data_IF_506163515467
#
_entry.id   IF_506163515467
#
_cell.length_a   1.000
_cell.length_b   1.000
_cell.length_c   1.000
_cell.angle_alpha   90.00
_cell.angle_beta   90.00
_cell.angle_gamma   90.00
#
_symmetry.space_group_name_H-M   'P 1'
#
loop_
_entity.id
_entity.type
_entity.pdbx_description
1 polymer ?
#
# COMPACT_ATOMS: atom_id res chain seq x y z
N UNK A 1 -4.17 37.38 -1.48
CA UNK A 1 -3.51 37.51 0.30
C UNK A 1 -2.93 36.12 -0.25
N UNK A 2 -1.87 35.93 -0.41
CA UNK A 2 -0.91 34.73 -0.10
C UNK A 2 -1.08 34.35 1.17
N UNK A 3 -1.74 33.16 1.17
CA UNK A 3 -2.07 32.51 2.27
C UNK A 3 -0.53 32.30 2.80
N UNK A 4 -0.05 32.49 3.94
CA UNK A 4 1.21 32.32 4.34
C UNK A 4 0.42 30.23 4.50
N UNK A 5 1.07 29.61 3.88
CA UNK A 5 1.08 28.34 4.43
C UNK A 5 2.16 27.99 5.33
N UNK A 6 1.74 27.75 6.36
CA UNK A 6 2.95 27.07 7.45
C UNK A 6 3.91 25.55 6.78
N UNK A 7 5.00 26.24 6.47
CA UNK A 7 5.72 25.21 6.53
C UNK A 7 5.57 23.69 7.08
N UNK A 8 5.63 22.99 7.15
CA UNK A 8 5.82 21.77 8.21
C UNK A 8 6.80 21.44 8.43
N UNK A 9 6.78 21.34 9.67
CA UNK A 9 8.58 21.50 10.21
C UNK A 9 8.86 20.07 10.82
N UNK A 10 10.16 19.86 11.20
CA UNK A 10 10.64 18.33 11.15
C UNK A 10 9.91 18.42 12.75
N UNK A 11 9.11 19.12 13.63
CA UNK A 11 9.26 18.49 15.15
C UNK A 11 7.59 17.99 14.80
N UNK A 12 6.68 19.02 13.59
CA UNK A 12 5.63 18.31 13.34
C UNK A 12 5.46 17.18 12.88
N UNK A 13 6.26 16.49 12.24
CA UNK A 13 6.07 15.37 11.25
C UNK A 13 6.50 14.84 12.19
N UNK A 14 7.50 14.10 13.29
CA UNK A 14 7.72 14.00 14.36
C UNK A 14 6.32 13.44 15.65
N UNK A 15 5.71 14.79 15.72
CA UNK A 15 4.29 14.60 16.47
C UNK A 15 3.34 13.65 15.64
N UNK A 16 3.07 14.14 14.57
CA UNK A 16 2.65 13.36 13.77
C UNK A 16 2.61 11.67 13.75
N UNK A 17 3.56 11.43 13.01
CA UNK A 17 4.45 10.11 13.41
C UNK A 17 4.00 9.20 15.12
N UNK A 18 4.12 10.08 15.82
CA UNK A 18 4.24 9.38 17.70
C UNK A 18 2.70 9.41 17.43
N UNK A 19 1.45 10.00 16.68
CA UNK A 19 0.06 9.32 17.05
C UNK A 19 -0.11 7.94 17.12
N UNK A 20 -1.08 7.71 18.45
CA UNK A 20 -1.00 6.96 18.60
C UNK A 20 -2.88 6.21 17.83
N UNK A 21 -3.28 7.02 17.46
CA UNK A 21 -4.38 6.56 16.60
C UNK A 21 -3.83 6.36 15.12
N UNK A 22 -3.96 5.25 14.68
CA UNK A 22 -3.57 5.00 13.29
C UNK A 22 -4.31 5.99 11.97
N UNK A 23 -6.08 5.83 12.21
CA UNK A 23 -6.77 6.51 11.62
C UNK A 23 -6.14 8.03 11.56
N UNK A 24 -6.19 8.62 12.44
CA UNK A 24 -6.14 9.93 12.98
C UNK A 24 -4.21 10.08 12.36
N UNK A 25 -3.39 9.67 12.54
CA UNK A 25 -1.97 9.48 11.79
C UNK A 25 -2.43 9.57 10.64
N UNK A 26 -2.38 8.52 9.65
CA UNK A 26 -2.72 8.60 8.53
C UNK A 26 -3.32 9.79 7.57
N UNK A 27 -4.30 10.38 8.47
CA UNK A 27 -4.73 11.47 7.69
C UNK A 27 -4.10 12.49 7.57
N UNK A 28 -3.34 12.61 9.12
CA UNK A 28 -2.09 13.82 9.59
C UNK A 28 -1.22 13.83 8.64
N UNK A 29 -0.78 12.69 7.82
CA UNK A 29 0.21 12.28 6.89
C UNK A 29 -0.50 12.50 5.68
N UNK A 30 -1.23 12.21 5.42
CA UNK A 30 -1.80 12.61 4.44
C UNK A 30 -1.81 13.80 3.77
N UNK A 31 -2.38 14.87 5.42
CA UNK A 31 -2.53 16.09 4.59
C UNK A 31 -0.84 16.81 4.65
N UNK A 32 0.09 16.44 5.43
CA UNK A 32 1.57 17.26 6.21
C UNK A 32 1.93 16.64 4.31
N UNK A 33 1.80 15.36 3.79
CA UNK A 33 2.45 15.38 2.48
C UNK A 33 1.69 16.27 1.38
N UNK A 34 0.51 16.68 1.59
CA UNK A 34 -0.33 17.87 0.72
C UNK A 34 0.69 19.31 1.05
N UNK A 35 0.82 19.61 1.81
CA UNK A 35 1.32 21.04 2.47
C UNK A 35 2.73 20.74 2.36
N UNK A 36 3.65 19.89 1.88
CA UNK A 36 5.17 20.14 1.79
C UNK A 36 5.31 19.98 0.39
N UNK A 37 4.19 19.38 -0.43
CA UNK A 37 4.44 19.34 -1.91
C UNK A 37 3.99 20.43 -2.75
N UNK A 38 2.87 21.26 -2.01
CA UNK A 38 2.50 22.55 -2.10
C UNK A 38 3.68 23.70 -1.58
N UNK A 39 4.58 23.56 -0.99
CA UNK A 39 5.44 24.65 0.03
C UNK A 39 6.75 24.24 -1.44
N UNK A 40 6.84 23.21 -1.81
CA UNK A 40 7.74 22.77 -2.90
C UNK A 40 7.73 22.95 -4.29
N UNK A 41 6.27 23.35 -4.52
CA UNK A 41 5.49 23.63 -5.65
C UNK A 41 5.61 25.61 -6.04
N UNK A 42 5.75 25.88 -4.96
CA UNK A 42 5.88 27.49 -5.17
C UNK A 42 7.31 27.74 -5.51
N UNK A 43 8.13 26.55 -5.37
CA UNK A 43 9.62 27.21 -6.15
C UNK A 43 9.49 26.39 -7.66
N UNK A 44 8.76 25.03 -7.53
CA UNK A 44 9.24 24.19 -8.79
C UNK A 44 8.40 24.59 -10.10
N UNK A 45 6.86 25.14 -10.37
CA UNK A 45 5.97 25.15 -11.10
C UNK A 45 5.28 23.87 -10.98
N UNK A 46 4.21 23.75 -11.41
CA UNK A 46 3.28 22.47 -11.65
C UNK A 46 3.78 20.94 -11.85
N UNK A 47 4.95 20.68 -11.29
CA UNK A 47 5.35 19.35 -11.19
C UNK A 47 5.00 18.53 -9.92
N UNK A 48 4.84 17.31 -10.13
CA UNK A 48 4.44 16.47 -9.28
C UNK A 48 6.05 15.83 -8.69
N UNK A 49 5.97 16.56 -7.35
CA UNK A 49 7.35 15.68 -6.54
C UNK A 49 6.70 14.91 -5.48
N UNK A 50 7.59 14.21 -4.96
CA UNK A 50 7.62 12.92 -4.75
C UNK A 50 6.46 12.89 -3.23
N UNK A 51 6.60 14.12 -2.67
CA UNK A 51 5.10 14.07 -1.52
C UNK A 51 3.83 14.57 -2.52
N UNK A 52 3.93 14.94 -3.61
CA UNK A 52 2.48 14.44 -4.34
C UNK A 52 2.08 13.26 -4.19
N UNK A 53 2.86 12.63 -5.03
CA UNK A 53 2.82 11.06 -5.25
C UNK A 53 2.47 10.20 -3.83
N UNK A 54 2.29 10.69 -2.49
CA UNK A 54 2.87 10.23 -1.52
C UNK A 54 1.25 10.66 -0.63
N UNK A 55 1.16 11.81 -1.32
CA UNK A 55 -0.43 12.47 -0.67
C UNK A 55 -1.06 11.19 -1.01
N UNK A 56 -1.12 10.99 -2.33
CA UNK A 56 -2.27 9.71 -2.69
C UNK A 56 -2.35 8.66 -2.34
N UNK A 57 -0.68 8.07 -2.48
CA UNK A 57 -0.68 6.57 -1.86
C UNK A 57 -1.19 6.96 0.08
N UNK A 58 -0.65 7.73 0.46
CA UNK A 58 -1.19 7.63 2.30
C UNK A 58 -2.83 7.72 2.20
N UNK A 59 -3.37 8.37 1.16
CA UNK A 59 -5.04 8.38 1.45
C UNK A 59 -5.68 7.07 1.21
N UNK A 60 -5.13 6.37 -0.13
CA UNK A 60 -5.47 4.93 -0.36
C UNK A 60 -5.21 4.29 0.60
N UNK A 61 -3.96 4.49 1.24
CA UNK A 61 -3.62 3.68 2.29
C UNK A 61 -4.74 3.66 3.37
N UNK A 62 -5.37 4.93 3.48
CA UNK A 62 -6.30 5.54 4.46
C UNK A 62 -7.32 4.39 4.55
N UNK A 63 -7.58 4.21 3.64
CA UNK A 63 -8.91 3.43 2.98
C UNK A 63 -9.10 2.14 3.67
N UNK A 64 -7.63 1.37 3.36
CA UNK A 64 -7.03 0.10 4.34
C UNK A 64 -6.85 0.52 5.77
N UNK A 65 -6.47 1.47 6.37
CA UNK A 65 -6.25 1.20 8.11
C UNK A 65 -7.72 2.01 8.21
N UNK A 66 -8.88 2.51 7.70
CA UNK A 66 -10.09 2.70 8.28
C UNK A 66 -10.79 1.51 7.85
N UNK A 67 -10.73 0.26 7.53
CA UNK A 67 -11.64 -0.88 6.72
C UNK A 67 -13.03 -0.18 5.82
N UNK A 68 -12.51 0.86 5.10
CA UNK A 68 -13.73 1.83 4.65
C UNK A 68 -14.13 0.22 3.64
N UNK A 69 -15.36 -0.18 4.18
CA UNK A 69 -16.43 -0.93 3.22
C UNK A 69 -15.52 -2.35 3.11
N UNK A 70 -14.67 -2.59 3.49
CA UNK A 70 -13.61 -3.76 3.03
C UNK A 70 -14.57 -4.97 3.71
N UNK A 71 -14.62 -5.35 4.49
CA UNK A 71 -14.88 -5.78 5.09
C UNK A 71 -16.63 -6.58 4.49
N UNK A 72 -17.34 -5.86 4.67
CA UNK A 72 -18.66 -5.87 3.91
C UNK A 72 -18.75 -6.71 2.68
N UNK A 73 -17.80 -5.90 1.56
CA UNK A 73 -17.63 -6.12 0.56
C UNK A 73 -17.02 -7.02 0.35
N UNK A 74 -15.89 -8.03 0.69
CA UNK A 74 -15.08 -8.89 1.12
C UNK A 74 -15.97 -10.36 1.55
N UNK A 75 -16.66 -9.91 2.59
CA UNK A 75 -17.36 -10.98 2.63
C UNK A 75 -18.56 -11.36 1.84
N UNK A 76 -19.38 -10.36 1.03
CA UNK A 76 -20.39 -10.69 0.32
C UNK A 76 -19.60 -10.78 -0.99
N UNK A 77 -18.56 -11.18 -1.54
CA UNK A 77 -17.45 -11.41 -2.78
C UNK A 77 -17.43 -12.57 -2.73
N UNK A 78 -16.79 -13.41 -1.42
CA UNK A 78 -16.12 -14.42 -0.76
C UNK A 78 -17.42 -15.36 -0.58
N UNK A 79 -18.31 -14.88 0.09
CA UNK A 79 -19.49 -16.04 -0.33
C UNK A 79 -20.45 -16.07 -1.50
N UNK A 80 -20.17 -15.12 -2.08
CA UNK A 80 -20.86 -15.65 -4.08
C UNK A 80 -19.73 -16.46 -4.55
N UNK A 81 -18.46 -16.31 -4.17
CA UNK A 81 -17.49 -17.58 -4.60
C UNK A 81 -18.07 -18.93 -4.42
N UNK A 82 -17.65 -18.77 -2.81
CA UNK A 82 -17.64 -20.48 -2.29
C UNK A 82 -19.24 -20.78 -2.19
N UNK A 83 -20.18 -20.21 -2.18
CA UNK A 83 -22.10 -20.90 -2.69
C UNK A 83 -21.99 -21.42 -3.43
N UNK A 84 -21.08 -21.91 -4.74
CA UNK A 84 -21.24 -22.44 -5.87
C UNK A 84 -19.73 -23.14 -5.78
N UNK A 85 -19.12 -23.56 -4.93
CA UNK A 85 -17.60 -24.39 -4.61
C UNK A 85 -18.27 -25.84 -4.73
N UNK A 86 -17.78 -26.37 -5.88
CA UNK A 86 -18.37 -28.20 -5.22
C UNK A 86 -17.73 -28.91 -4.01
N UNK A 87 -16.58 -28.12 -3.49
CA UNK A 87 -15.43 -28.78 -2.44
C UNK A 87 -16.50 -28.65 -1.01
N UNK A 88 -16.93 -27.28 -1.23
CA UNK A 88 -17.85 -27.04 0.02
C UNK A 88 -18.71 -27.53 -0.04
N UNK A 89 -19.64 -27.93 -0.91
CA UNK A 89 -20.95 -29.16 -1.24
C UNK A 89 -20.26 -30.40 -0.67
N UNK A 90 -19.81 -30.82 -0.95
CA UNK A 90 -19.03 -32.12 -1.00
C UNK A 90 -18.46 -32.48 1.09
N UNK A 91 -18.25 -31.06 1.13
CA UNK A 91 -18.13 -31.26 3.44
C UNK A 91 -19.22 -31.02 3.32
N UNK A 92 -20.13 -30.25 3.33
CA UNK A 92 -21.65 -30.44 3.77
C UNK A 92 -21.91 -31.38 3.54
N UNK A 93 -22.20 -32.08 2.40
CA UNK A 93 -22.81 -33.69 2.87
C UNK A 93 -22.41 -34.80 3.37
N UNK A 94 -20.96 -34.61 3.29
CA UNK A 94 -20.01 -35.10 4.16
C UNK A 94 -20.40 -35.12 5.47
N UNK A 95 -20.16 -33.70 6.58
CA UNK A 95 -20.52 -33.49 7.43
C UNK A 95 -22.04 -34.14 7.87
N UNK A 96 -23.23 -33.76 7.09
CA UNK A 96 -24.57 -34.32 7.51
C UNK A 96 -24.79 -35.70 7.59
N UNK A 97 -23.95 -36.60 6.17
CA UNK A 97 -23.81 -38.31 6.92
C UNK A 97 -23.41 -38.30 7.25
N UNK A 98 -21.81 -38.03 8.14
CA UNK A 98 -21.44 -38.25 9.72
C UNK A 98 -22.08 -37.81 10.91
N UNK A 99 -23.51 -36.98 10.57
CA UNK A 99 -24.38 -36.55 11.69
C UNK A 99 -23.73 -35.82 12.36
N UNK A 100 -23.21 -34.46 11.85
CA UNK A 100 -22.83 -33.08 12.56
C UNK A 100 -24.41 -32.48 12.29
N UNK A 101 -24.40 -31.54 13.51
CA UNK A 101 -25.44 -30.96 13.67
C UNK A 101 -25.30 -29.43 13.14
N UNK A 102 -24.82 -28.92 12.30
CA UNK A 102 -24.08 -27.67 12.03
C UNK A 102 -25.15 -26.97 11.09
N UNK A 103 -25.34 -25.48 11.44
CA UNK A 103 -25.95 -24.54 10.25
C UNK A 103 -25.22 -24.16 9.60
N UNK A 104 -25.46 -24.09 8.11
CA UNK A 104 -24.46 -23.29 7.09
C UNK A 104 -23.86 -22.46 7.73
N UNK A 105 -24.85 -21.35 8.33
CA UNK A 105 -24.08 -19.96 8.81
C UNK A 105 -23.08 -20.12 9.56
N UNK A 106 -22.99 -21.01 10.48
CA UNK A 106 -21.86 -21.24 11.20
C UNK A 106 -20.92 -22.07 11.13
N UNK A 107 -21.30 -22.96 9.67
CA UNK A 107 -20.30 -23.16 9.01
C UNK A 107 -19.52 -22.45 8.31
N UNK A 108 -20.18 -21.16 7.66
CA UNK A 108 -19.62 -19.96 6.63
C UNK A 108 -18.56 -19.22 8.17
N UNK A 109 -19.25 -19.21 8.70
CA UNK A 109 -18.88 -18.55 10.05
C UNK A 109 -17.20 -18.91 10.99
N UNK A 110 -17.11 -20.38 10.48
CA UNK A 110 -15.96 -21.27 11.02
C UNK A 110 -14.86 -21.07 10.36
N UNK A 111 -15.48 -21.35 8.69
CA UNK A 111 -14.52 -21.92 7.78
C UNK A 111 -13.97 -20.08 7.11
N UNK A 112 -14.70 -18.63 6.83
CA UNK A 112 -13.94 -18.09 6.32
C UNK A 112 -14.45 -16.26 7.38
N UNK A 113 -15.20 -16.00 7.97
CA UNK A 113 -16.07 -15.19 8.33
C UNK A 113 -14.98 -14.11 9.45
N UNK A 114 -14.41 -15.37 10.17
CA UNK A 114 -13.20 -15.44 11.30
C UNK A 114 -11.99 -15.06 10.57
N UNK A 115 -11.54 -15.28 9.74
CA UNK A 115 -10.64 -15.40 8.53
C UNK A 115 -10.51 -13.86 7.78
N UNK A 116 -11.31 -13.60 7.06
CA UNK A 116 -11.47 -12.39 6.36
C UNK A 116 -11.46 -10.90 7.78
N UNK A 117 -12.12 -11.09 8.53
CA UNK A 117 -11.89 -10.01 9.80
C UNK A 117 -10.21 -10.05 10.07
N UNK A 118 -9.56 -11.04 10.25
CA UNK A 118 -8.23 -11.42 10.98
C UNK A 118 -7.14 -11.05 10.01
N UNK A 119 -7.50 -11.47 8.69
CA UNK A 119 -6.63 -11.07 7.82
C UNK A 119 -6.63 -9.51 7.43
N UNK A 120 -8.00 -8.77 7.58
CA UNK A 120 -8.08 -7.40 7.16
C UNK A 120 -7.31 -6.64 8.38
N UNK A 121 -7.36 -6.91 9.76
CA UNK A 121 -6.80 -6.41 10.59
C UNK A 121 -5.52 -6.70 10.29
N UNK A 122 -4.84 -7.58 10.21
CA UNK A 122 -3.53 -7.63 10.05
C UNK A 122 -2.79 -7.27 8.88
N UNK A 123 -3.48 -7.04 7.25
CA UNK A 123 -3.19 -5.93 6.34
C UNK A 123 -3.48 -4.52 7.03
N UNK A 124 -5.06 -4.04 7.24
CA UNK A 124 -4.34 -2.62 8.21
C UNK A 124 -3.46 -2.06 8.91
N UNK A 125 -2.94 -3.01 9.99
CA UNK A 125 -2.02 -2.82 10.53
C UNK A 125 -0.65 -3.45 9.70
N UNK A 126 -0.40 -3.70 9.45
CA UNK A 126 0.79 -3.96 8.07
C UNK A 126 0.71 -2.32 7.11
N UNK A 127 0.21 -1.87 6.42
CA UNK A 127 -0.08 -0.67 6.44
C UNK A 127 0.19 0.47 6.79
N UNK A 128 -0.53 0.60 8.01
CA UNK A 128 -0.75 1.74 9.37
C UNK A 128 1.26 1.13 9.42
N UNK A 129 1.69 0.41 9.58
CA UNK A 129 3.49 0.71 9.96
C UNK A 129 3.82 1.19 8.77
N UNK A 130 3.62 0.44 7.55
CA UNK A 130 4.33 1.11 6.96
C UNK A 130 4.00 2.40 6.11
N UNK A 131 2.90 2.94 6.57
CA UNK A 131 2.88 4.53 5.98
C UNK A 131 3.52 5.07 7.33
N UNK A 132 3.51 4.94 8.61
CA UNK A 132 4.38 5.67 9.56
C UNK A 132 5.90 5.50 9.14
N UNK A 133 6.32 4.64 8.71
CA UNK A 133 7.89 3.84 8.47
C UNK A 133 8.51 4.82 7.18
N UNK A 134 7.15 5.46 6.13
CA UNK A 134 8.29 6.39 5.20
C UNK A 134 8.03 7.54 5.99
N UNK A 135 6.74 7.99 6.55
CA UNK A 135 6.78 9.42 7.05
C UNK A 135 7.42 9.54 7.92
N UNK A 136 8.32 8.82 8.51
CA UNK A 136 9.06 8.96 9.96
C UNK A 136 10.49 9.40 9.27
N UNK A 137 11.24 9.09 8.10
CA UNK A 137 11.69 9.24 7.58
C UNK A 137 11.41 10.31 6.21
N UNK A 138 11.03 9.97 5.23
CA UNK A 138 10.93 10.59 3.93
C UNK A 138 10.27 12.15 3.80
N UNK A 139 9.05 11.80 4.96
CA UNK A 139 8.44 13.53 5.49
C UNK A 139 9.18 14.08 6.41
N UNK A 140 10.29 13.64 7.17
CA UNK A 140 11.06 14.49 7.94
C UNK A 140 12.09 15.07 7.39
N UNK A 141 12.83 14.62 6.27
CA UNK A 141 13.70 14.61 5.27
C UNK A 141 13.47 15.77 4.26
N UNK A 142 12.19 15.82 3.85
CA UNK A 142 11.16 16.95 2.92
C UNK A 142 11.19 17.94 3.92
N UNK A 143 10.68 17.83 5.52
CA UNK A 143 10.70 18.92 6.06
C UNK A 143 11.71 19.86 6.51
N UNK A 144 13.15 19.13 6.55
CA UNK A 144 14.49 19.37 6.90
C UNK A 144 14.88 20.08 5.38
N UNK A 145 14.46 19.42 4.29
CA UNK A 145 15.02 20.60 3.01
C UNK A 145 14.66 21.52 2.85
N UNK A 146 13.37 21.82 3.21
CA UNK A 146 12.71 23.04 3.04
C UNK A 146 12.83 23.79 3.99
N UNK A 147 13.18 23.70 5.14
CA UNK A 147 13.53 24.78 5.72
C UNK A 147 15.22 24.68 5.75
N UNK A 148 15.91 23.84 4.90
CA UNK A 148 17.26 24.73 4.87
C UNK A 148 17.93 25.13 3.62
N UNK A 149 16.92 25.17 2.36
CA UNK A 149 17.13 24.88 0.99
C UNK A 149 16.17 25.55 0.36
N UNK A 150 14.73 25.94 0.78
CA UNK A 150 13.55 26.60 -0.53
C UNK A 150 13.75 27.65 -0.17
N UNK A 151 14.31 28.03 0.60
CA UNK A 151 14.62 30.09 0.36
C UNK A 151 15.85 30.55 -0.82
N UNK A 152 16.83 29.73 -0.76
CA UNK A 152 17.81 30.05 -1.29
C UNK A 152 17.54 30.49 -2.92
N UNK A 153 17.95 31.33 -2.94
CA UNK A 153 18.07 32.50 -4.56
C UNK A 153 18.47 31.87 -5.38
N UNK A 154 19.90 31.57 -5.28
CA UNK A 154 20.92 31.24 -6.04
C UNK A 154 21.29 29.56 -5.72
N UNK A 155 22.07 28.92 -6.75
CA UNK A 155 22.08 27.77 -6.25
C UNK A 155 23.96 27.64 -5.85
N UNK A 156 23.42 27.61 -4.53
CA UNK A 156 24.57 27.93 -2.85
C UNK A 156 24.89 26.29 -3.16
N UNK A 157 26.09 25.59 -3.22
CA UNK A 157 26.51 24.18 -2.95
C UNK A 157 27.15 23.63 -1.04
N UNK A 158 27.39 24.84 -0.34
CA UNK A 158 26.99 24.76 1.10
C UNK A 158 25.65 24.45 1.75
N UNK A 159 24.77 25.03 1.52
CA UNK A 159 23.17 24.43 1.71
C UNK A 159 23.04 23.08 1.40
N UNK A 160 23.64 22.53 0.34
CA UNK A 160 23.10 21.28 -0.43
C UNK A 160 23.91 20.27 0.72
N UNK A 161 25.09 20.79 0.63
CA UNK A 161 26.02 20.19 1.34
C UNK A 161 26.04 19.62 2.69
N UNK A 162 25.46 20.96 3.53
CA UNK A 162 25.29 21.09 5.20
C UNK A 162 23.65 19.82 5.30
N UNK A 163 22.44 20.20 3.97
CA UNK A 163 21.86 19.19 4.03
C UNK A 163 22.09 17.53 4.00
N UNK A 164 22.94 17.43 2.94
CA UNK A 164 23.69 16.23 2.61
C UNK A 164 24.18 15.64 3.95
N UNK A 165 25.21 16.15 4.45
CA UNK A 165 26.11 15.62 5.95
C UNK A 165 25.14 15.01 6.80
N UNK A 166 24.00 14.99 7.33
CA UNK A 166 23.25 14.37 8.32
C UNK A 166 22.55 13.19 7.22
N UNK A 167 22.92 12.91 6.12
CA UNK A 167 21.68 11.36 5.85
C UNK A 167 22.78 10.57 5.75
N UNK A 168 22.20 9.25 6.38
CA UNK A 168 23.22 8.22 6.68
C UNK A 168 23.98 7.44 5.21
N UNK A 169 24.96 6.96 5.00
CA UNK A 169 26.04 6.40 3.89
C UNK A 169 25.46 4.92 3.56
N UNK A 170 25.58 4.84 2.24
CA UNK A 170 25.46 3.59 2.04
C UNK A 170 23.95 3.76 1.27
N UNK A 171 23.62 2.30 0.33
CA UNK A 171 22.06 2.07 0.03
C UNK A 171 21.41 1.83 0.94
N UNK A 172 19.96 1.86 0.57
CA UNK A 172 19.20 1.11 1.31
C UNK A 172 19.01 -0.48 1.41
N UNK A 173 18.26 -1.08 2.82
CA UNK A 173 17.23 -0.37 3.86
C UNK A 173 18.36 0.23 4.69
N UNK A 174 19.74 0.18 5.22
CA UNK A 174 20.15 0.70 6.25
C UNK A 174 20.49 2.35 5.78
N UNK A 175 21.18 2.85 4.81
CA UNK A 175 21.51 4.09 4.21
C UNK A 175 20.65 4.82 2.95
N UNK A 176 20.48 6.38 3.31
CA UNK A 176 19.93 7.04 2.60
C UNK A 176 20.69 7.18 1.52
N UNK A 177 21.90 6.96 0.40
CA UNK A 177 22.10 7.60 -0.89
C UNK A 177 21.44 7.82 -1.65
N UNK A 178 20.45 7.31 -1.95
CA UNK A 178 19.37 7.68 -2.87
C UNK A 178 17.99 8.66 -2.77
N UNK A 179 18.38 8.97 -0.93
CA UNK A 179 17.74 10.18 -0.66
C UNK A 179 18.85 11.28 -0.59
N UNK A 180 19.92 11.32 -0.47
CA UNK A 180 21.34 12.44 -0.83
C UNK A 180 21.31 12.50 -2.44
N UNK A 181 20.91 11.78 -3.44
CA UNK A 181 20.87 11.72 -4.42
C UNK A 181 19.86 12.84 -4.95
N UNK A 182 18.38 12.17 -4.66
CA UNK A 182 17.18 12.75 -4.80
C UNK A 182 16.97 14.40 -4.60
N UNK A 183 17.16 14.46 -2.99
CA UNK A 183 18.00 15.89 -2.86
C UNK A 183 18.71 16.97 -3.43
N UNK A 184 19.65 16.65 -3.61
CA UNK A 184 20.53 17.27 -4.59
C UNK A 184 19.99 17.93 -5.96
N UNK A 185 19.75 16.13 -6.62
CA UNK A 185 18.88 16.96 -8.21
C UNK A 185 17.75 17.68 -8.09
N UNK A 186 16.87 17.60 -7.00
CA UNK A 186 15.58 18.61 -6.26
C UNK A 186 16.08 20.06 -6.64
N UNK A 187 17.10 20.12 -5.67
CA UNK A 187 18.17 21.49 -5.02
C UNK A 187 18.55 21.98 -7.13
N UNK A 188 19.26 21.32 -7.34
CA UNK A 188 19.48 21.44 -8.76
C UNK A 188 18.00 21.84 -10.21
N UNK A 189 16.99 21.28 -9.48
CA UNK A 189 16.40 21.47 -10.14
C UNK A 189 15.44 23.13 -9.87
N UNK A 190 15.60 23.52 -8.65
CA UNK A 190 15.08 25.14 -8.33
C UNK A 190 15.92 26.14 -9.29
N UNK A 191 16.95 26.12 -9.67
CA UNK A 191 17.53 26.91 -10.64
C UNK A 191 18.11 26.32 -11.97
N UNK A 192 17.40 25.26 -12.30
CA UNK A 192 17.25 24.79 -13.86
C UNK A 192 16.06 25.82 -14.43
N UNK A 193 16.08 26.41 -15.62
CA UNK A 193 14.88 27.51 -16.77
C UNK A 193 14.50 26.79 -17.64
N UNK A 194 15.41 25.23 -18.29
CA UNK A 194 14.48 24.53 -19.04
C UNK A 194 13.60 23.95 -18.69
N UNK A 195 12.56 23.87 -19.02
CA UNK A 195 11.50 23.38 -18.44
C UNK A 195 11.52 21.50 -18.35
N UNK A 196 12.26 20.83 -20.11
CA UNK A 196 12.27 19.77 -20.08
C UNK A 196 13.63 19.11 -18.93
N UNK A 197 14.60 19.70 -18.86
CA UNK A 197 15.50 19.30 -18.33
C UNK A 197 15.12 19.80 -16.33
N UNK A 198 14.48 20.50 -16.27
CA UNK A 198 13.67 20.38 -14.55
C UNK A 198 12.56 19.22 -14.72
N UNK A 199 11.74 19.15 -15.78
CA UNK A 199 11.22 17.72 -15.16
C UNK A 199 11.86 16.68 -15.30
N UNK A 200 13.05 16.83 -15.56
CA UNK A 200 13.80 15.12 -16.21
C UNK A 200 14.68 15.21 -14.39
N UNK A 201 14.99 16.29 -14.48
CA UNK A 201 16.07 16.46 -12.79
C UNK A 201 14.88 16.30 -11.74
N UNK A 202 13.67 16.30 -11.67
CA UNK A 202 12.25 16.46 -11.01
C UNK A 202 11.99 14.68 -10.61
N UNK A 203 11.51 14.53 -12.04
CA UNK A 203 11.73 12.73 -12.25
C UNK A 203 12.53 12.19 -11.51
N UNK A 204 13.98 12.32 -11.97
CA UNK A 204 14.92 11.90 -11.65
C UNK A 204 15.01 11.41 -9.93
N UNK A 205 14.81 12.65 -9.69
CA UNK A 205 14.49 12.71 -7.86
C UNK A 205 13.38 11.73 -7.35
N UNK A 206 12.41 12.14 -7.39
CA UNK A 206 11.18 10.81 -7.89
C UNK A 206 11.50 9.77 -7.48
N UNK A 207 12.27 8.88 -8.95
CA UNK A 207 11.94 7.85 -8.57
C UNK A 207 13.48 7.54 -7.59
N UNK A 208 14.64 8.03 -7.46
CA UNK A 208 15.59 7.83 -6.06
C UNK A 208 14.83 7.64 -4.95
N UNK A 209 13.72 8.58 -4.68
CA UNK A 209 12.71 8.57 -3.51
C UNK A 209 12.20 7.15 -3.58
N UNK A 210 11.68 6.80 -4.43
CA UNK A 210 10.90 5.53 -4.89
C UNK A 210 11.62 4.51 -4.96
N UNK A 211 12.39 4.41 -5.18
CA UNK A 211 13.14 2.88 -5.29
C UNK A 211 13.84 2.86 -3.66
N UNK A 212 14.59 4.09 -2.92
CA UNK A 212 14.47 4.08 -1.81
C UNK A 212 13.76 3.44 -0.26
N UNK A 213 12.30 4.06 -0.69
CA UNK A 213 11.19 3.99 -0.25
C UNK A 213 10.60 2.42 0.05
N UNK A 214 10.45 1.86 -1.23
CA UNK A 214 9.89 0.54 -2.14
C UNK A 214 10.90 -0.84 -1.53
N UNK A 215 12.16 -0.22 -1.48
CA UNK A 215 13.47 -1.02 -1.03
C UNK A 215 13.27 -1.26 0.75
N UNK A 216 12.85 -0.46 1.08
CA UNK A 216 12.90 -0.03 2.59
C UNK A 216 11.43 -0.90 3.37
N UNK A 217 10.14 -0.26 2.24
CA UNK A 217 8.42 -0.79 2.57
C UNK A 217 8.85 -2.35 2.43
N UNK A 218 9.68 -3.33 1.81
CA UNK A 218 9.51 -4.83 1.39
C UNK A 218 8.62 -5.86 2.51
N UNK A 219 9.16 -5.65 3.98
CA UNK A 219 9.14 -6.24 4.70
C UNK A 219 6.81 -5.84 4.91
N UNK A 220 6.94 -5.08 5.20
CA UNK A 220 5.50 -4.38 4.97
C UNK A 220 4.72 -4.92 4.40
N UNK A 221 5.07 -4.18 3.05
CA UNK A 221 4.65 -4.85 1.78
C UNK A 221 4.06 -6.25 1.97
N UNK A 222 4.76 -7.33 1.77
CA UNK A 222 4.66 -8.55 2.13
C UNK A 222 3.50 -8.74 3.31
N UNK A 223 4.30 -8.44 4.50
CA UNK A 223 2.91 -8.85 5.55
C UNK A 223 2.20 -8.40 5.06
N UNK A 224 1.79 -7.06 4.37
CA UNK A 224 0.02 -6.69 4.14
C UNK A 224 -0.78 -7.64 2.88
N UNK A 225 0.05 -8.23 1.95
CA UNK A 225 -0.53 -9.03 1.03
C UNK A 225 -0.54 -10.70 1.47
N UNK A 226 0.11 -10.92 2.48
CA UNK A 226 0.58 -12.12 3.06
C UNK A 226 -0.37 -12.68 4.59
N UNK A 227 -1.08 -11.79 5.26
CA UNK A 227 -1.64 -11.66 6.04
C UNK A 227 -2.48 -13.05 6.24
N UNK A 228 -3.13 -13.58 5.20
CA UNK A 228 -4.24 -14.63 5.62
C UNK A 228 -3.71 -16.05 5.27
N UNK A 229 -2.04 -15.96 4.85
CA UNK A 229 -1.13 -17.08 4.85
C UNK A 229 -0.56 -17.33 6.46
N UNK A 230 -0.77 -16.02 7.19
CA UNK A 230 -0.36 -16.53 8.88
C UNK A 230 -1.47 -16.90 9.62
N UNK A 231 -2.67 -17.49 8.93
CA UNK A 231 -3.54 -17.51 10.09
C UNK A 231 -3.78 -19.24 10.12
N UNK A 232 -4.28 -19.79 11.24
CA UNK A 232 -4.12 -20.94 11.70
C UNK A 232 -5.42 -21.93 11.75
N UNK A 233 -4.66 -22.30 10.31
CA UNK A 233 -5.95 -23.07 9.18
C UNK A 233 -6.17 -24.52 10.42
N UNK A 234 -5.55 -24.90 11.24
CA UNK A 234 -5.77 -26.18 12.10
C UNK A 234 -6.42 -25.82 12.92
N UNK A 235 -6.68 -25.12 13.99
CA UNK A 235 -7.55 -24.80 14.61
C UNK A 235 -8.49 -24.63 13.93
N UNK A 236 -9.04 -24.20 12.86
CA UNK A 236 -10.56 -24.20 12.11
C UNK A 236 -10.81 -25.77 12.04
N UNK A 237 -9.44 -26.56 11.63
CA UNK A 237 -10.43 -28.19 11.00
C UNK A 237 -10.09 -28.78 12.21
N UNK A 238 -9.65 -28.39 13.50
CA UNK A 238 -9.73 -28.84 14.82
C UNK A 238 -10.92 -28.37 14.94
N UNK A 239 -11.52 -27.70 15.43
CA UNK A 239 -12.89 -27.09 15.87
C UNK A 239 -14.11 -28.08 14.82
N UNK A 240 -13.88 -27.94 13.99
CA UNK A 240 -14.68 -28.91 12.88
C UNK A 240 -14.68 -30.28 13.22
N UNK A 241 -13.53 -30.91 12.94
CA UNK A 241 -13.35 -32.40 13.75
C UNK A 241 -14.22 -32.56 15.25
N UNK A 242 -14.10 -31.44 16.06
CA UNK A 242 -14.76 -31.57 17.47
C UNK A 242 -16.42 -31.57 17.29
N UNK A 243 -16.97 -30.74 16.10
CA UNK A 243 -18.51 -30.71 15.99
C UNK A 243 -18.56 -32.63 15.60
N UNK A 244 -18.22 -33.21 14.78
CA UNK A 244 -18.17 -34.46 14.35
C UNK A 244 -17.82 -35.43 15.45
N UNK A 245 -17.10 -35.86 16.21
CA UNK A 245 -15.93 -36.41 17.27
C UNK A 245 -15.86 -35.39 18.43
N UNK A 246 -16.65 -34.80 19.69
CA UNK A 246 -16.38 -34.67 20.64
C UNK A 246 -15.63 -35.54 21.77
N UNK A 247 -14.24 -34.71 22.14
CA UNK A 247 -13.80 -35.62 22.98
C UNK A 247 -14.43 -35.87 24.54
N UNK A 248 -14.69 -37.16 24.47
CA UNK A 248 -14.25 -37.99 25.67
C UNK A 248 -16.02 -38.85 26.21
N UNK A 249 -16.48 -38.84 24.86
CA UNK A 249 -17.81 -40.11 24.24
C UNK A 249 -16.97 -41.29 23.94
N UNK A 250 -17.78 -42.53 24.42
CA UNK A 250 -17.52 -43.59 23.94
C UNK A 250 -18.27 -43.86 22.54
N UNK A 251 -19.71 -43.03 22.34
CA UNK A 251 -19.90 -43.33 20.84
C UNK A 251 -19.63 -42.54 20.04
N UNK A 252 -18.49 -40.81 20.44
CA UNK A 252 -17.44 -40.63 19.17
C UNK A 252 -16.46 -41.80 18.88
N UNK A 253 -16.01 -42.40 20.02
CA UNK A 253 -14.91 -43.70 19.03
C UNK A 253 -15.66 -44.45 18.42
N UNK A 254 -16.88 -45.24 18.46
CA UNK A 254 -17.60 -46.35 18.02
C UNK A 254 -17.63 -45.66 16.63
N UNK A 255 -18.29 -44.48 16.66
CA UNK A 255 -18.17 -43.59 15.48
C UNK A 255 -17.17 -42.93 14.48
N UNK A 256 -16.00 -42.76 14.95
CA UNK A 256 -14.42 -42.33 14.24
C UNK A 256 -14.49 -43.95 13.91
N UNK A 257 -14.57 -45.30 14.52
CA UNK A 257 -14.40 -46.63 14.05
C UNK A 257 -15.09 -46.76 12.66
N UNK A 258 -16.10 -46.63 12.87
CA UNK A 258 -17.68 -46.78 11.46
C UNK A 258 -16.85 -45.82 10.02
N UNK A 259 -16.69 -44.50 10.64
CA UNK A 259 -16.36 -43.44 9.58
C UNK A 259 -14.62 -44.19 8.79
N UNK A 260 -14.24 -44.29 9.77
CA UNK A 260 -12.75 -45.19 8.67
C UNK A 260 -13.04 -46.19 8.39
N UNK A 261 -13.54 -47.09 8.82
CA UNK A 261 -13.99 -48.25 7.87
C UNK A 261 -14.48 -48.49 6.63
N UNK A 262 -16.07 -47.42 6.71
CA UNK A 262 -16.71 -46.71 5.40
C UNK A 262 -15.49 -45.97 4.73
N UNK A 263 -14.21 -45.51 4.60
CA UNK A 263 -13.07 -44.22 3.94
C UNK A 263 -13.64 -43.74 4.25
N UNK A 264 -14.87 -42.70 4.96
CA UNK A 264 -15.36 -41.75 4.63
C UNK A 264 -14.20 -40.46 5.64
N UNK A 265 -13.83 -40.85 6.61
CA UNK A 265 -12.79 -40.35 7.70
C UNK A 265 -12.09 -39.81 6.40
N UNK A 266 -11.10 -40.86 5.79
CA UNK A 266 -9.98 -40.21 4.91
C UNK A 266 -10.61 -38.86 3.85
N UNK A 267 -11.82 -39.06 3.32
CA UNK A 267 -12.23 -38.20 2.46
C UNK A 267 -12.99 -36.83 3.37
N UNK A 268 -13.71 -37.00 4.08
CA UNK A 268 -13.44 -35.86 4.90
C UNK A 268 -12.06 -35.10 5.11
N UNK A 269 -11.24 -35.77 5.81
CA UNK A 269 -10.01 -34.73 5.71
C UNK A 269 -9.44 -34.04 4.24
N UNK A 270 -9.81 -35.20 3.42
CA UNK A 270 -9.00 -34.62 2.16
C UNK A 270 -9.94 -33.21 1.91
N UNK A 271 -11.02 -33.50 1.77
CA UNK A 271 -12.13 -32.44 1.04
C UNK A 271 -12.03 -31.21 2.21
N UNK A 272 -11.94 -31.44 3.48
CA UNK A 272 -11.69 -29.99 4.52
C UNK A 272 -10.48 -29.70 4.28
N UNK A 273 -9.03 -29.84 3.48
CA UNK A 273 -7.95 -29.73 3.50
C UNK A 273 -8.41 -28.36 2.05
N UNK A 274 -9.15 -29.37 0.85
CA UNK A 274 -9.19 -28.45 0.06
C UNK A 274 -9.88 -27.45 -0.06
N UNK A 275 -11.40 -27.29 1.09
CA UNK A 275 -11.65 -26.23 0.89
C UNK A 275 -10.99 -25.55 2.28
N UNK A 276 -9.86 -26.01 2.94
CA UNK A 276 -9.09 -24.48 3.30
C UNK A 276 -8.25 -24.09 2.52
N UNK A 277 -7.59 -24.83 1.53
CA UNK A 277 -6.74 -24.43 0.58
C UNK A 277 -7.83 -23.53 -0.32
N UNK A 278 -9.28 -23.76 -0.94
CA UNK A 278 -9.87 -22.53 -1.65
C UNK A 278 -10.16 -21.26 -0.52
N UNK A 279 -10.33 -21.53 0.39
CA UNK A 279 -11.04 -20.29 1.06
C UNK A 279 -9.84 -19.26 1.18
N UNK A 280 -8.45 -20.01 1.94
CA UNK A 280 -7.20 -19.19 1.71
C UNK A 280 -6.71 -18.15 0.59
N UNK A 281 -7.25 -19.29 -0.44
CA UNK A 281 -5.86 -18.67 -2.08
C UNK A 281 -7.61 -17.66 -2.41
N UNK A 282 -9.17 -17.94 -2.09
CA UNK A 282 -9.67 -17.09 -2.61
C UNK A 282 -10.25 -15.47 -1.49
N UNK A 283 -9.78 -15.66 -0.39
CA UNK A 283 -9.22 -14.53 0.92
C UNK A 283 -7.84 -14.06 0.10
N UNK A 284 -6.73 -14.44 -0.41
CA UNK A 284 -5.99 -13.81 -0.93
C UNK A 284 -5.98 -13.16 -1.80
N UNK A 285 -6.42 -13.78 -2.57
CA UNK A 285 -7.23 -12.96 -4.71
C UNK A 285 -7.34 -11.46 -3.98
N UNK A 286 -8.75 -11.77 -3.27
CA UNK A 286 -9.54 -10.56 -3.13
C UNK A 286 -8.74 -9.52 -2.18
N UNK A 287 -7.90 -9.87 -1.15
CA UNK A 287 -7.30 -9.05 -0.16
C UNK A 287 -6.51 -7.75 -1.36
N UNK A 288 -5.55 -9.06 -1.87
CA UNK A 288 -4.61 -8.85 -2.99
C UNK A 288 -5.41 -7.54 -4.26
N UNK A 289 -6.42 -7.51 -4.47
CA UNK A 289 -7.15 -7.33 -5.56
C UNK A 289 -7.35 -6.05 -5.42
N UNK A 290 -8.04 -5.71 -3.57
CA UNK A 290 -7.94 -4.53 -3.03
C UNK A 290 -6.82 -3.49 -2.97
N UNK A 291 -5.95 -4.02 -1.87
CA UNK A 291 -4.38 -3.48 -2.08
C UNK A 291 -3.93 -3.08 -3.24
N UNK A 292 -3.79 -4.03 -4.44
CA UNK A 292 -3.54 -3.65 -5.30
C UNK A 292 -4.15 -2.34 -6.84
N UNK A 293 -4.96 -1.55 -5.73
CA UNK A 293 -6.06 -0.15 -6.64
C UNK A 293 -5.37 1.05 -5.68
N UNK A 294 -5.09 1.62 -6.97
CA UNK A 294 -4.46 3.00 -6.25
C UNK A 294 -5.28 4.14 -7.01
N UNK A 295 -6.69 4.94 -6.40
CA UNK A 295 -7.56 6.18 -7.04
C UNK A 295 -6.64 7.31 -6.77
N UNK A 296 -6.49 8.25 -7.90
CA UNK A 296 -5.85 9.23 -8.11
C UNK A 296 -6.92 10.31 -8.81
N UNK A 297 -6.92 12.07 -8.61
CA UNK A 297 -7.36 12.80 -8.74
C UNK A 297 -7.81 12.69 -10.53
N UNK A 298 -8.92 13.17 -11.54
CA UNK A 298 -10.05 13.30 -10.62
C UNK A 298 -10.90 12.23 -10.15
N UNK A 299 -10.44 10.87 -9.87
CA UNK A 299 -11.03 9.31 -9.72
C UNK A 299 -10.73 8.49 -11.18
N UNK A 300 -9.20 8.43 -11.70
CA UNK A 300 -8.83 7.60 -12.23
C UNK A 300 -8.67 6.43 -11.57
N UNK A 301 -9.04 5.28 -11.14
CA UNK A 301 -8.52 3.90 -10.86
C UNK A 301 -7.25 3.29 -11.46
N UNK A 302 -6.56 3.15 -10.76
CA UNK A 302 -5.52 2.51 -11.26
C UNK A 302 -5.74 0.97 -10.91
N UNK A 303 -5.44 -0.02 -11.36
CA UNK A 303 -5.20 -1.36 -11.23
C UNK A 303 -3.70 -1.92 -10.83
N UNK A 304 -2.77 -2.03 -10.02
CA UNK A 304 -1.38 -2.05 -10.21
C UNK A 304 -0.82 -3.05 -10.75
N UNK A 305 -1.65 -3.90 -11.32
CA UNK A 305 -1.26 -5.68 -12.14
C UNK A 305 -1.85 -4.92 -12.98
N UNK A 306 -2.41 -4.22 -13.91
CA UNK A 306 -2.44 -3.81 -15.07
C UNK A 306 -1.86 -2.79 -15.72
N UNK A 307 -1.44 -2.93 -17.13
CA UNK A 307 -0.45 -1.51 -17.31
C UNK A 307 -1.50 -0.35 -17.88
N UNK A 308 -0.26 0.60 -17.67
CA UNK A 308 -0.92 1.87 -17.75
C UNK A 308 -1.45 1.99 -19.11
N UNK A 309 -2.70 3.01 -18.89
CA UNK A 309 -2.86 3.43 -20.14
C UNK A 309 -2.78 5.27 -20.56
N UNK A 310 -1.90 6.19 -19.90
CA UNK A 310 -1.77 7.57 -19.73
C UNK A 310 -0.48 7.44 -20.81
N UNK A 311 -0.33 8.17 -21.63
CA UNK A 311 0.82 9.00 -22.12
C UNK A 311 2.09 9.24 -21.14
N UNK A 312 3.27 8.98 -21.76
CA UNK A 312 4.09 10.20 -21.27
C UNK A 312 4.25 11.64 -21.38
N UNK A 313 3.89 13.18 -21.21
CA UNK A 313 4.39 13.89 -21.04
C UNK A 313 5.04 14.68 -21.97
N UNK A 314 5.07 15.28 -22.87
CA UNK A 314 5.43 16.20 -24.07
C UNK A 314 7.24 16.12 -23.27
N UNK A 315 7.82 16.98 -22.34
CA UNK A 315 8.27 17.21 -21.64
C UNK A 315 9.06 16.06 -21.43
N UNK A 316 8.54 15.02 -20.93
CA UNK A 316 9.01 13.56 -20.67
C UNK A 316 9.16 12.41 -22.16
N UNK A 317 9.16 12.62 -22.66
CA UNK A 317 8.78 11.78 -23.80
C UNK A 317 9.95 11.26 -24.56
N UNK A 318 10.54 11.89 -24.89
CA UNK A 318 12.04 11.64 -24.80
C UNK A 318 12.89 12.24 -23.71
N UNK A 319 14.16 11.33 -23.19
CA UNK A 319 15.32 11.51 -22.29
C UNK A 319 16.69 12.25 -22.75
N UNK A 320 16.89 13.17 -22.43
CA UNK A 320 18.01 13.75 -22.60
C UNK A 320 19.31 13.25 -21.30
N UNK A 321 18.77 13.81 -19.78
CA UNK A 321 19.52 13.13 -18.75
C UNK A 321 20.26 11.96 -18.86
N UNK A 322 21.54 11.75 -18.71
CA UNK A 322 22.22 10.50 -18.98
C UNK A 322 21.87 10.08 -17.79
N UNK A 323 21.71 10.31 -16.01
CA UNK A 323 21.47 9.65 -15.17
C UNK A 323 20.01 9.64 -14.61
N UNK A 324 19.26 10.28 -15.30
CA UNK A 324 17.76 9.67 -15.41
C UNK A 324 17.46 8.47 -15.99
N UNK A 325 18.76 8.31 -17.46
CA UNK A 325 18.44 7.02 -18.27
C UNK A 325 19.16 5.71 -17.56
N UNK A 326 20.43 6.20 -16.86
CA UNK A 326 20.99 5.18 -16.31
C UNK A 326 19.93 4.70 -15.06
N UNK A 327 19.31 5.50 -14.10
CA UNK A 327 18.42 4.56 -13.42
C UNK A 327 17.48 3.74 -13.84
N UNK A 328 16.34 4.82 -14.68
CA UNK A 328 15.35 4.00 -15.61
C UNK A 328 15.95 2.56 -16.18
N UNK A 329 16.89 2.82 -17.16
CA UNK A 329 17.21 1.17 -17.00
C UNK A 329 17.64 0.15 -16.14
N UNK A 330 17.57 0.42 -15.15
CA UNK A 330 17.86 -0.49 -13.73
C UNK A 330 16.56 -0.79 -13.42
N UNK A 331 15.90 0.11 -13.53
CA UNK A 331 14.67 -0.06 -12.88
C UNK A 331 12.86 -0.49 -13.55
N UNK A 332 12.86 0.36 -14.98
CA UNK A 332 12.43 0.18 -16.11
C UNK A 332 12.88 -0.71 -17.21
N UNK A 333 12.35 -1.97 -17.31
CA UNK A 333 13.34 -3.06 -18.37
C UNK A 333 12.42 -2.50 -20.00
N UNK A 334 11.04 -1.91 -19.83
CA UNK A 334 10.45 -1.53 -20.61
C UNK A 334 10.28 -0.14 -21.43
N UNK A 335 11.93 0.18 -21.21
CA UNK A 335 11.81 2.03 -21.38
C UNK A 335 11.03 2.31 -22.85
N UNK A 336 10.50 3.56 -22.19
CA UNK A 336 9.58 4.50 -23.37
C UNK A 336 8.29 3.68 -23.65
N UNK A 337 7.83 2.64 -22.71
CA UNK A 337 6.78 2.05 -23.05
C UNK A 337 5.70 1.88 -21.66
N UNK A 338 4.55 2.46 -22.08
CA UNK A 338 3.66 1.63 -20.60
C UNK A 338 3.10 0.03 -20.65
N UNK A 339 3.53 -0.07 -21.88
CA UNK A 339 3.09 -2.22 -22.58
C UNK A 339 3.78 -2.57 -21.00
N UNK A 340 3.35 -3.64 -20.42
CA UNK A 340 3.62 -4.42 -19.46
C UNK A 340 4.39 -3.87 -17.90
N UNK A 341 3.65 -2.35 -17.85
CA UNK A 341 4.05 -1.88 -16.78
C UNK A 341 3.03 -2.42 -15.58
N UNK A 342 2.48 -3.49 -15.79
CA UNK A 342 1.71 -3.83 -14.91
C UNK A 342 2.58 -4.83 -13.86
N UNK A 343 2.55 -4.85 -12.42
CA UNK A 343 2.72 -5.52 -11.52
C UNK A 343 2.44 -7.31 -11.95
N UNK A 344 2.36 -8.59 -11.61
CA UNK A 344 1.80 -9.15 -11.65
C UNK A 344 2.04 -9.91 -10.40
N UNK A 345 2.98 -9.59 -9.82
CA UNK A 345 3.38 -9.66 -8.09
C UNK A 345 3.94 -8.58 -7.43
N UNK A 346 3.02 -8.07 -6.81
CA UNK A 346 3.16 -6.83 -5.94
C UNK A 346 4.17 -6.70 -5.03
N UNK A 347 4.68 -7.70 -4.75
CA UNK A 347 5.96 -8.41 -3.60
C UNK A 347 7.23 -8.19 -4.43
N UNK A 348 7.15 -8.71 -5.42
CA UNK A 348 8.72 -8.46 -6.51
C UNK A 348 8.57 -7.12 -6.49
N UNK A 349 9.77 -6.80 -6.26
CA UNK A 349 10.58 -5.67 -5.84
C UNK A 349 10.75 -4.63 -7.63
N UNK A 350 11.41 -5.25 -8.19
CA UNK A 350 11.39 -5.10 -9.28
C UNK A 350 10.21 -4.93 -10.32
N UNK A 351 8.93 -5.81 -10.53
CA UNK A 351 7.95 -5.51 -11.14
C UNK A 351 7.03 -4.15 -10.46
N UNK A 352 7.26 -4.56 -9.03
CA UNK A 352 6.68 -2.96 -8.04
C UNK A 352 7.26 -1.49 -8.72
N UNK A 353 8.54 -1.59 -8.85
CA UNK A 353 9.20 -0.49 -9.23
C UNK A 353 9.14 -0.23 -10.86
N UNK A 354 9.05 -1.07 -11.53
CA UNK A 354 8.95 -0.43 -13.17
C UNK A 354 7.50 -0.18 -13.23
N UNK A 355 5.98 -0.38 -12.65
CA UNK A 355 5.29 0.86 -12.35
C UNK A 355 5.18 1.93 -11.82
N UNK A 356 5.94 2.01 -10.65
CA UNK A 356 6.15 2.87 -10.27
C UNK A 356 6.44 4.20 -10.88
N UNK A 357 7.89 3.50 -11.82
CA UNK A 357 8.84 4.16 -12.75
C UNK A 357 7.59 4.87 -14.06
N UNK A 358 6.90 4.05 -14.03
CA UNK A 358 6.16 4.52 -15.62
C UNK A 358 5.09 5.55 -14.74
N UNK A 359 4.46 5.03 -13.85
CA UNK A 359 3.53 6.25 -13.11
C UNK A 359 3.94 7.57 -12.95
N UNK A 360 5.18 7.63 -12.19
CA UNK A 360 5.79 8.87 -12.00
C UNK A 360 5.88 9.68 -13.13
N UNK A 361 6.22 8.95 -14.13
CA UNK A 361 6.47 9.77 -15.87
C UNK A 361 5.21 10.03 -16.21
N UNK A 362 4.67 9.42 -16.30
CA UNK A 362 2.50 9.50 -16.74
C UNK A 362 2.27 10.95 -16.05
N UNK A 363 2.28 10.70 -14.80
CA UNK A 363 1.85 11.58 -14.05
C UNK A 363 2.31 12.84 -13.31
N UNK A 364 3.85 13.21 -13.55
CA UNK A 364 4.86 14.02 -13.83
C UNK A 364 4.46 15.50 -13.49
N UNK A 365 3.38 15.54 -14.49
CA UNK A 365 2.84 16.84 -15.39
C UNK A 365 1.63 17.16 -15.00
N UNK A 366 0.93 16.23 -14.28
CA UNK A 366 -0.88 16.07 -14.00
C UNK A 366 -1.13 17.52 -12.61
N UNK A 367 -1.69 18.01 -13.05
CA UNK A 367 -2.11 18.98 -12.77
C UNK A 367 -3.26 18.74 -11.57
N UNK A 368 -4.23 17.75 -11.82
CA UNK A 368 -4.96 17.35 -10.97
C UNK A 368 -4.41 16.31 -9.60
N UNK A 369 -3.54 16.28 -9.76
CA UNK A 369 -2.54 15.40 -8.41
C UNK A 369 -1.95 16.72 -7.38
N UNK A 370 -2.12 17.96 -8.29
CA UNK A 370 -2.25 18.97 -6.97
C UNK A 370 -3.21 19.66 -6.31
N UNK A 371 -4.40 19.41 -6.39
CA UNK A 371 -5.58 19.15 -5.55
C UNK A 371 -5.33 18.83 -4.05
N UNK A 372 -5.93 19.58 -3.28
CA UNK A 372 -5.76 19.60 -1.92
C UNK A 372 -6.92 17.96 -1.55
N UNK A 373 -6.01 17.22 -0.59
CA UNK A 373 -6.59 15.73 -0.75
C UNK A 373 -8.21 16.18 0.25
N UNK A 374 -7.82 16.98 1.54
CA UNK A 374 -9.21 17.52 2.38
C UNK A 374 -9.36 18.68 2.10
N UNK A 375 -10.91 18.87 2.76
CA UNK A 375 -11.86 20.55 2.89
C UNK A 375 -11.29 21.18 3.84
N UNK A 376 -11.39 22.19 3.56
CA UNK A 376 -10.44 23.00 4.58
C UNK A 376 -11.40 23.25 5.93
N UNK A 377 -12.40 22.56 6.11
CA UNK A 377 -13.35 22.26 7.31
C UNK A 377 -12.67 20.84 7.93
N UNK A 378 -12.21 19.98 7.31
CA UNK A 378 -11.56 18.74 7.54
C UNK A 378 -10.19 18.72 7.89
N UNK A 379 -9.24 19.66 7.23
CA UNK A 379 -7.71 20.19 7.79
C UNK A 379 -8.37 20.78 9.19
N UNK A 380 -9.31 22.13 9.21
CA UNK A 380 -9.48 22.46 10.90
C UNK A 380 -9.85 21.33 11.66
N UNK A 381 -10.25 20.36 11.88
CA UNK A 381 -10.55 19.11 12.47
C UNK A 381 -9.05 17.94 12.60
N UNK A 382 -8.35 18.58 11.65
CA UNK A 382 -7.03 17.18 11.90
C UNK A 382 -5.92 17.90 12.77
N UNK A 383 -5.94 19.38 12.56
CA UNK A 383 -5.01 20.04 13.21
C UNK A 383 -5.59 20.53 14.26
N UNK A 384 -7.01 19.88 15.15
CA UNK A 384 -7.39 20.14 16.43
C UNK A 384 -7.17 18.55 17.07
N UNK A 385 -6.92 17.24 16.31
CA UNK A 385 -6.49 16.23 16.86
C UNK A 385 -7.68 15.56 16.58
N UNK A 386 -8.53 15.93 15.78
CA UNK A 386 -10.09 15.48 15.41
C UNK A 386 -9.96 14.57 13.70
N UNK A 387 -10.69 13.21 14.29
CA UNK A 387 -11.19 12.72 12.71
C UNK A 387 -12.36 13.11 12.16
N UNK A 388 -11.84 13.97 10.73
CA UNK A 388 -12.76 14.67 10.32
C UNK A 388 -14.21 13.81 9.46
N UNK A 389 -15.61 14.54 9.92
CA UNK A 389 -16.77 13.25 9.05
C UNK A 389 -16.63 13.50 7.54
N UNK A 390 -17.23 13.28 6.75
CA UNK A 390 -17.64 12.81 5.40
C UNK A 390 -16.27 11.77 4.37
N UNK A 391 -16.30 12.29 3.19
CA UNK A 391 -15.40 11.38 2.48
C UNK A 391 -14.05 11.95 2.96
N UNK A 392 -13.10 10.78 2.83
CA UNK A 392 -11.21 10.79 3.20
C UNK A 392 -11.05 10.16 2.47
#
# INVERSE_FOLDING_TARGET
MRTVMNLPTPDEVEIIAGEGDPVLRNLQITQCYYELSAAFLERTGPLANWCTFATWASRQAGQTIRKEDLKRTLEAELSARLRNDSALALLTSLLKEMGAHIKTEELEHLLWKKFITQSIERSSEAVARGNQKVFEEIGYEFARFESTCLNDLIYTPESIERFCQNLRAGLPPEGQRYLQQAFTHYYESFFETDLRKKAELQLLANLEIGFHEQTRLQPEIQASLESVLLLDTERVKQRIREILFPAGSLISYLRMLVQKMLGRKAAFEQTLDDVMQRVVGQIRLLITSHLLTLTVPPNVRLRLGQDLTSLFPENLRSLSNERLRILLAQIDPTLDSVRESGALDWANLPERLQFIADFFRCYQESVELLEAPFTVLQVQALKQGHVPQGRL
#
